data_IF_495779354307
#
_entry.id   IF_495779354307
#
_cell.length_a   1.000
_cell.length_b   1.000
_cell.length_c   1.000
_cell.angle_alpha   90.00
_cell.angle_beta   90.00
_cell.angle_gamma   90.00
#
_symmetry.space_group_name_H-M   'P 1'
#
loop_
_entity.id
_entity.type
_entity.pdbx_description
1 polymer ?
#
# COMPACT_ATOMS: atom_id res chain seq x y z
N UNK A 1 -20.43 14.72 8.11
CA UNK A 1 -19.20 15.63 8.11
C UNK A 1 -19.55 17.40 7.12
N UNK A 2 -18.95 17.86 7.77
CA UNK A 2 -18.50 18.99 6.92
C UNK A 2 -17.87 19.68 5.92
N UNK A 3 -17.86 19.68 4.41
CA UNK A 3 -16.51 20.50 3.76
C UNK A 3 -16.92 21.15 3.13
N UNK A 4 -16.00 22.34 1.97
CA UNK A 4 -16.39 23.44 1.16
C UNK A 4 -16.79 22.41 -0.16
N UNK A 5 -16.92 23.19 -0.90
CA UNK A 5 -17.40 22.62 -2.10
C UNK A 5 -16.24 22.13 -3.14
N UNK A 6 -15.32 22.88 -2.93
CA UNK A 6 -13.95 22.02 -3.60
C UNK A 6 -13.75 21.02 -3.49
N UNK A 7 -13.93 21.03 -1.51
CA UNK A 7 -13.33 19.80 -1.21
C UNK A 7 -13.87 18.51 -1.40
N UNK A 8 -15.23 18.60 -1.51
CA UNK A 8 -16.32 17.95 -2.30
C UNK A 8 -16.14 17.24 -3.47
N UNK A 9 -15.89 18.44 -4.14
CA UNK A 9 -16.02 18.30 -6.13
C UNK A 9 -14.85 17.26 -6.00
N UNK A 10 -13.59 17.89 -5.23
CA UNK A 10 -12.53 16.61 -5.36
C UNK A 10 -12.32 14.94 -4.85
N UNK A 11 -13.21 15.17 -3.63
CA UNK A 11 -13.75 13.87 -3.52
C UNK A 11 -14.66 12.92 -4.58
N UNK A 12 -15.28 13.61 -4.98
CA UNK A 12 -16.06 12.94 -6.16
C UNK A 12 -15.58 13.01 -7.29
N UNK A 13 -15.11 13.42 -7.87
CA UNK A 13 -13.49 13.35 -9.02
C UNK A 13 -12.87 12.19 -8.51
N UNK A 14 -12.03 11.80 -7.38
CA UNK A 14 -11.43 10.67 -7.69
C UNK A 14 -12.09 9.60 -7.23
N UNK A 15 -13.02 9.09 -7.16
CA UNK A 15 -14.33 8.25 -7.18
C UNK A 15 -13.91 7.34 -8.56
N UNK A 16 -13.61 8.20 -9.48
CA UNK A 16 -13.73 7.91 -10.40
C UNK A 16 -12.76 6.81 -11.17
N UNK A 17 -11.63 6.95 -10.29
CA UNK A 17 -10.21 5.97 -10.15
C UNK A 17 -11.34 4.62 -10.06
N UNK A 18 -11.44 4.21 -8.75
CA UNK A 18 -12.37 3.25 -7.84
C UNK A 18 -12.96 2.49 -8.59
N UNK A 19 -14.38 3.37 -8.96
CA UNK A 19 -15.23 2.68 -10.10
C UNK A 19 -14.45 2.04 -11.61
N UNK A 20 -13.71 3.10 -12.29
CA UNK A 20 -12.78 2.03 -13.54
C UNK A 20 -11.84 0.88 -12.71
N UNK A 21 -11.23 1.05 -12.17
CA UNK A 21 -10.00 0.24 -11.90
C UNK A 21 -10.67 -0.62 -10.85
N UNK A 22 -10.76 -0.81 -9.91
CA UNK A 22 -11.23 -2.30 -9.57
C UNK A 22 -12.65 -3.40 -10.13
N UNK A 23 -13.35 -3.09 -11.08
CA UNK A 23 -13.79 -4.06 -11.64
C UNK A 23 -12.60 -4.77 -12.14
N UNK A 24 -11.66 -4.55 -13.11
CA UNK A 24 -10.40 -5.09 -13.47
C UNK A 24 -9.98 -5.82 -12.77
N UNK A 25 -9.66 -5.29 -11.45
CA UNK A 25 -8.71 -6.18 -10.54
C UNK A 25 -10.24 -7.07 -10.00
N UNK A 26 -11.44 -7.24 -10.29
CA UNK A 26 -12.45 -7.78 -9.51
C UNK A 26 -13.23 -7.57 -9.02
N UNK A 27 -13.20 -6.57 -8.20
CA UNK A 27 -13.73 -6.38 -7.55
C UNK A 27 -14.68 -7.11 -6.07
N UNK A 28 -13.92 -8.04 -5.57
CA UNK A 28 -14.70 -8.93 -4.96
C UNK A 28 -15.71 -8.54 -3.38
N UNK A 29 -14.96 -7.27 -3.09
CA UNK A 29 -15.76 -6.87 -1.93
C UNK A 29 -16.73 -5.63 -2.25
N UNK A 30 -16.84 -4.91 -3.46
CA UNK A 30 -17.97 -4.16 -3.75
C UNK A 30 -17.66 -2.66 -3.64
N UNK A 31 -16.00 -2.30 -3.88
CA UNK A 31 -15.56 -1.61 -3.70
C UNK A 31 -16.17 -0.26 -5.39
N UNK A 32 -15.78 -0.86 -6.05
CA UNK A 32 -16.33 0.03 -6.72
C UNK A 32 -17.99 0.71 -7.18
N UNK A 33 -18.86 -0.07 -6.35
CA UNK A 33 -20.25 0.06 -5.60
C UNK A 33 -19.94 1.08 -4.93
N UNK A 34 -19.43 1.02 -3.86
CA UNK A 34 -19.30 1.96 -2.64
C UNK A 34 -18.37 3.35 -3.19
N UNK A 35 -17.54 2.74 -4.08
CA UNK A 35 -16.54 4.09 -5.05
C UNK A 35 -18.26 5.13 -5.64
N UNK A 36 -18.73 4.54 -6.07
CA UNK A 36 -20.36 5.21 -7.16
C UNK A 36 -20.99 5.53 -5.69
N UNK A 37 -21.74 4.67 -4.48
CA UNK A 37 -22.68 5.01 -3.83
C UNK A 37 -21.46 6.80 -2.98
N UNK A 38 -20.46 6.69 -3.00
CA UNK A 38 -20.06 7.79 -2.48
C UNK A 38 -19.73 8.87 -3.68
N UNK A 39 -19.76 8.93 -4.92
CA UNK A 39 -20.06 9.83 -5.65
C UNK A 39 -21.06 10.60 -5.69
N UNK A 40 -22.41 9.37 -5.89
CA UNK A 40 -23.66 10.35 -5.58
C UNK A 40 -24.17 10.86 -4.64
N UNK A 41 -23.74 10.20 -3.08
CA UNK A 41 -24.17 11.15 -2.11
C UNK A 41 -23.10 12.06 -1.89
N UNK A 42 -22.10 12.24 -2.81
CA UNK A 42 -21.69 13.44 -3.13
C UNK A 42 -22.40 14.60 -3.81
N UNK A 43 -22.38 13.71 -4.93
CA UNK A 43 -22.52 14.62 -6.01
C UNK A 43 -21.72 16.19 -6.34
N UNK A 44 -21.80 16.96 -7.20
CA UNK A 44 -21.12 18.21 -7.62
C UNK A 44 -21.43 19.44 -7.39
N UNK A 45 -20.84 20.35 -6.66
CA UNK A 45 -21.01 21.39 -5.81
C UNK A 45 -20.54 22.65 -6.51
N UNK A 46 -20.77 24.02 -6.56
CA UNK A 46 -20.49 24.83 -6.45
C UNK A 46 -19.36 25.15 -5.77
N UNK A 47 -17.78 25.25 -6.40
CA UNK A 47 -16.70 25.03 -5.71
C UNK A 47 -16.23 26.43 -4.45
N UNK A 48 -17.04 27.27 -4.88
CA UNK A 48 -17.65 29.02 -4.23
C UNK A 48 -18.20 28.07 -2.78
N UNK A 49 -18.77 27.28 -2.32
CA UNK A 49 -19.91 26.57 -1.55
C UNK A 49 -18.94 26.42 0.24
N UNK A 50 -19.32 27.46 0.66
CA UNK A 50 -18.25 27.54 2.12
C UNK A 50 -18.75 26.15 2.95
N UNK A 51 -19.69 25.34 2.89
CA UNK A 51 -19.78 24.49 3.54
C UNK A 51 -21.21 23.07 3.06
N UNK A 52 -20.55 22.24 2.59
CA UNK A 52 -21.25 21.27 2.20
C UNK A 52 -21.63 19.97 3.24
N UNK A 53 -22.78 19.05 3.30
CA UNK A 53 -22.80 18.43 4.54
C UNK A 53 -22.99 16.64 3.72
N UNK A 54 -21.99 16.12 4.09
CA UNK A 54 -21.73 14.60 3.41
C UNK A 54 -22.28 13.67 4.27
N UNK A 55 -22.84 13.16 4.25
CA UNK A 55 -23.57 11.70 5.04
C UNK A 55 -22.72 10.23 4.30
N UNK A 56 -21.43 9.81 5.04
CA UNK A 56 -20.94 8.93 4.52
C UNK A 56 -21.02 7.79 5.56
N UNK A 57 -21.13 6.32 5.58
CA UNK A 57 -20.78 5.27 6.49
C UNK A 57 -19.21 5.63 6.40
N UNK A 58 -18.84 4.67 7.41
CA UNK A 58 -17.51 4.76 8.32
C UNK A 58 -16.50 3.69 7.19
N UNK A 59 -17.71 2.47 6.54
CA UNK A 59 -16.35 1.84 5.05
C UNK A 59 -16.41 2.87 4.14
N UNK A 60 -17.32 3.68 4.26
CA UNK A 60 -17.65 4.70 2.50
C UNK A 60 -16.17 5.80 3.06
N UNK A 61 -16.17 6.05 4.13
CA UNK A 61 -15.38 7.51 4.52
C UNK A 61 -13.77 6.59 4.58
N UNK A 62 -13.45 5.44 4.79
CA UNK A 62 -12.18 4.63 4.43
C UNK A 62 -11.99 4.83 2.78
N UNK A 63 -12.71 4.32 2.09
CA UNK A 63 -12.77 4.15 0.64
C UNK A 63 -12.45 5.56 0.29
N UNK A 64 -13.57 6.50 0.25
CA UNK A 64 -13.03 8.06 -0.48
C UNK A 64 -11.53 8.48 0.06
N UNK A 65 -11.06 8.23 1.30
CA UNK A 65 -9.75 8.65 1.71
C UNK A 65 -8.53 7.45 0.85
N UNK A 66 -8.67 6.65 0.86
CA UNK A 66 -7.81 5.47 0.30
C UNK A 66 -8.00 5.83 -1.39
N UNK A 67 -8.78 6.49 -1.96
CA UNK A 67 -8.64 6.95 -3.15
C UNK A 67 -8.16 8.39 -3.85
N UNK A 68 -8.42 8.61 -2.60
CA UNK A 68 -7.27 10.12 -2.45
C UNK A 68 -6.07 10.64 -2.54
N UNK A 69 -5.43 9.50 -1.55
CA UNK A 69 -4.28 9.24 -0.95
C UNK A 69 -3.48 8.20 -2.57
N UNK A 70 -3.88 7.25 -3.10
CA UNK A 70 -4.06 6.61 -4.38
C UNK A 70 -4.00 7.99 -5.49
N UNK A 71 -4.92 8.68 -5.73
CA UNK A 71 -4.69 10.19 -6.40
C UNK A 71 -3.83 10.95 -6.18
N UNK A 72 -3.30 11.45 -4.85
CA UNK A 72 -2.39 12.41 -4.60
C UNK A 72 -0.29 11.20 -4.84
N UNK A 73 -0.75 9.90 -4.68
CA UNK A 73 0.38 9.43 -5.28
C UNK A 73 0.33 9.24 -6.67
N UNK A 74 -0.29 9.14 -7.56
CA UNK A 74 0.15 9.40 -9.17
C UNK A 74 0.24 11.34 -9.60
N UNK A 75 -0.98 11.74 -9.02
CA UNK A 75 -0.40 13.22 -9.15
C UNK A 75 0.75 13.53 -8.87
N UNK A 76 1.31 13.12 -7.75
CA UNK A 76 3.06 13.65 -7.22
C UNK A 76 3.95 12.74 -8.44
N UNK A 77 3.89 11.83 -8.61
CA UNK A 77 4.56 10.91 -9.76
C UNK A 77 4.25 11.55 -10.98
N UNK A 78 3.22 12.30 -11.26
CA UNK A 78 3.00 12.86 -12.52
C UNK A 78 3.18 14.49 -12.71
N UNK A 79 4.32 14.84 -11.38
CA UNK A 79 4.48 16.22 -11.14
C UNK A 79 3.62 17.14 -11.01
N UNK A 80 2.14 16.84 -10.97
CA UNK A 80 0.83 18.05 -10.60
C UNK A 80 1.03 18.42 -9.13
N UNK A 81 1.47 19.02 -8.94
CA UNK A 81 1.59 19.48 -7.51
C UNK A 81 0.57 20.03 -7.13
N UNK A 82 -0.13 20.80 -7.73
CA UNK A 82 -1.48 21.60 -7.08
C UNK A 82 -2.36 20.67 -6.81
N UNK A 83 -2.86 19.64 -7.39
CA UNK A 83 -3.94 18.72 -7.23
C UNK A 83 -3.43 17.83 -6.33
N UNK A 84 -2.00 17.56 -5.93
CA UNK A 84 -1.70 17.02 -5.11
C UNK A 84 -1.86 17.51 -3.52
N UNK A 85 -1.74 18.63 -3.86
CA UNK A 85 -2.00 19.65 -2.50
C UNK A 85 -3.26 19.30 -2.17
N UNK A 86 -4.44 19.92 -3.59
CA UNK A 86 -6.20 19.51 -3.18
C UNK A 86 -6.01 18.24 -2.59
N UNK A 87 -5.76 17.62 -3.55
CA UNK A 87 -5.85 15.72 -2.48
C UNK A 87 -5.49 15.85 -1.32
N UNK A 88 -4.32 16.54 -0.85
CA UNK A 88 -3.70 16.75 0.48
C UNK A 88 -4.67 17.07 1.79
N UNK A 89 -5.13 18.24 0.91
CA UNK A 89 -5.75 18.60 1.84
C UNK A 89 -7.51 18.36 2.08
N UNK A 90 -7.98 18.15 1.28
CA UNK A 90 -9.16 17.31 0.97
C UNK A 90 -9.09 15.97 2.21
N UNK A 91 -8.00 15.32 1.66
CA UNK A 91 -7.49 14.06 2.57
C UNK A 91 -7.67 14.38 4.38
N UNK A 92 -6.58 15.73 4.34
CA UNK A 92 -6.92 15.87 5.90
C UNK A 92 -8.21 16.07 6.46
N UNK A 93 -8.73 16.71 5.88
CA UNK A 93 -10.10 18.04 6.54
C UNK A 93 -10.91 16.10 6.55
N UNK A 94 -10.70 15.42 6.05
CA UNK A 94 -11.17 14.22 6.41
C UNK A 94 -11.16 13.37 7.85
N UNK A 95 -9.71 13.33 7.45
CA UNK A 95 -9.03 12.26 8.90
C UNK A 95 -9.66 13.73 10.40
N UNK A 96 -9.39 15.09 9.97
CA UNK A 96 -9.45 15.60 11.41
C UNK A 96 -10.98 16.00 12.18
N UNK A 97 -12.42 14.94 11.19
CA UNK A 97 -14.02 14.91 11.61
C UNK A 97 -13.55 13.57 11.93
N UNK A 98 -12.96 12.46 11.18
CA UNK A 98 -12.61 11.14 11.61
C UNK A 98 -12.10 10.74 12.97
N UNK A 99 -12.36 10.73 14.15
CA UNK A 99 -11.79 10.07 14.88
C UNK A 99 -10.98 8.48 14.84
N UNK A 100 -10.18 9.02 13.90
CA UNK A 100 -8.93 7.66 13.66
C UNK A 100 -8.89 6.98 14.71
N UNK A 101 -9.50 5.90 14.89
CA UNK A 101 -9.36 4.82 16.09
C UNK A 101 -7.42 5.27 16.36
N UNK A 102 -7.12 4.66 17.32
CA UNK A 102 -5.54 5.49 17.38
C UNK A 102 -5.39 3.68 17.03
N UNK A 103 -4.77 3.77 15.67
CA UNK A 103 -4.29 2.67 15.34
C UNK A 103 -3.65 1.34 16.06
N UNK A 104 -5.02 0.42 16.26
CA UNK A 104 -5.22 -0.50 17.35
C UNK A 104 -3.58 -1.39 16.29
N UNK A 105 -2.74 -1.77 17.67
CA UNK A 105 -1.45 -1.99 17.14
C UNK A 105 -1.61 -3.63 17.59
N UNK A 106 -2.61 -4.08 16.45
CA UNK A 106 -2.89 -5.65 16.24
C UNK A 106 -1.52 -6.45 16.76
N UNK A 107 -1.68 -7.45 17.37
CA UNK A 107 -0.18 -8.38 17.87
C UNK A 107 1.25 -8.51 16.82
N UNK A 108 1.95 -8.46 17.20
CA UNK A 108 3.16 -8.74 16.02
C UNK A 108 2.70 -9.91 15.50
N UNK A 109 3.26 -10.18 14.01
CA UNK A 109 2.84 -11.08 13.11
C UNK A 109 3.88 -11.71 12.50
N UNK A 110 4.13 -12.99 12.17
CA UNK A 110 5.09 -13.61 12.24
C UNK A 110 5.19 -14.51 10.71
N UNK A 111 6.00 -14.71 10.06
CA UNK A 111 6.16 -15.92 9.19
C UNK A 111 7.08 -16.63 8.61
N UNK A 112 7.34 -17.73 8.46
CA UNK A 112 9.02 -17.95 7.96
C UNK A 112 8.14 -18.58 6.51
N UNK A 113 8.80 -18.50 5.75
CA UNK A 113 8.95 -19.25 4.10
C UNK A 113 10.57 -19.51 3.97
N UNK A 114 10.14 -20.61 3.26
CA UNK A 114 11.43 -20.97 2.42
C UNK A 114 11.03 -21.41 0.81
N UNK A 115 11.35 -20.98 0.47
CA UNK A 115 11.58 -21.15 -1.42
C UNK A 115 12.72 -21.17 -1.98
N UNK A 116 12.28 -21.37 -3.48
CA UNK A 116 13.43 -21.79 -4.53
C UNK A 116 13.19 -20.77 -5.70
N UNK A 117 13.77 -20.11 -6.26
CA UNK A 117 13.23 -18.91 -6.93
C UNK A 117 12.84 -19.13 -8.58
N UNK A 118 13.49 -20.35 -8.85
CA UNK A 118 13.39 -21.06 -10.27
C UNK A 118 13.90 -20.28 -10.97
N UNK A 119 14.83 -19.71 -11.14
CA UNK A 119 15.48 -18.56 -12.03
C UNK A 119 15.18 -17.42 -12.08
N UNK A 120 14.29 -16.62 -11.40
CA UNK A 120 14.11 -14.97 -10.98
C UNK A 120 14.88 -14.78 -10.19
N UNK A 121 14.62 -13.10 -10.49
CA UNK A 121 16.31 -12.11 -9.90
C UNK A 121 15.68 -12.20 -8.13
N UNK A 122 14.46 -12.11 -8.05
CA UNK A 122 13.76 -11.63 -6.41
C UNK A 122 12.53 -12.32 -5.99
N UNK A 123 11.90 -12.01 -5.40
CA UNK A 123 10.43 -12.28 -4.93
C UNK A 123 9.36 -10.65 -4.83
N UNK A 124 8.60 -10.98 -4.54
CA UNK A 124 7.43 -9.59 -4.37
C UNK A 124 6.87 -10.16 -3.08
N UNK A 125 6.95 -8.78 -2.34
CA UNK A 125 5.37 -8.67 -1.10
C UNK A 125 4.58 -7.83 -1.38
N UNK A 126 3.44 -7.94 -1.73
CA UNK A 126 2.26 -7.24 -2.21
C UNK A 126 1.04 -7.95 -2.00
N UNK A 127 -0.07 -7.09 -2.05
CA UNK A 127 -1.22 -7.38 -1.87
C UNK A 127 -2.21 -7.81 -3.36
N UNK A 128 -2.55 -9.11 -3.32
CA UNK A 128 -3.27 -9.52 -4.36
C UNK A 128 -4.62 -8.61 -5.08
N UNK A 129 -4.16 -8.73 -6.46
CA UNK A 129 -5.61 -8.38 -7.02
C UNK A 129 -6.45 -8.78 -7.56
N UNK A 130 -7.56 -9.59 -7.39
CA UNK A 130 -8.63 -10.81 -6.83
C UNK A 130 -9.30 -11.39 -8.26
N UNK A 131 -8.23 -12.02 -9.20
CA UNK A 131 -8.89 -12.84 -9.91
C UNK A 131 -8.36 -14.14 -11.04
N UNK A 132 -6.63 -14.16 -10.06
CA UNK A 132 -6.08 -15.04 -10.69
C UNK A 132 -4.83 -14.46 -12.09
N UNK A 133 -5.59 -13.29 -12.02
CA UNK A 133 -4.50 -12.27 -13.10
C UNK A 133 -3.31 -11.62 -12.20
N UNK A 134 -2.46 -12.44 -12.29
CA UNK A 134 -1.23 -12.28 -11.76
C UNK A 134 -0.93 -10.78 -13.10
N UNK A 135 -1.10 -9.62 -12.47
CA UNK A 135 -0.17 -8.84 -13.59
C UNK A 135 0.89 -9.38 -13.46
N UNK A 136 1.52 -9.73 -15.04
CA UNK A 136 2.01 -10.36 -15.29
C UNK A 136 3.94 -9.76 -14.72
N UNK A 137 4.20 -10.48 -13.73
CA UNK A 137 5.57 -10.19 -13.33
C UNK A 137 6.92 -10.43 -14.11
N UNK A 138 6.17 -11.27 -15.36
CA UNK A 138 6.74 -11.12 -16.73
C UNK A 138 7.45 -10.24 -16.65
N UNK A 139 7.23 -8.63 -16.41
CA UNK A 139 7.88 -7.88 -16.95
C UNK A 139 9.10 -7.15 -15.58
N UNK A 140 9.03 -7.81 -14.60
CA UNK A 140 10.25 -7.60 -14.01
C UNK A 140 11.54 -7.05 -14.56
N UNK A 141 11.72 -5.71 -14.41
CA UNK A 141 13.26 -5.60 -15.59
C UNK A 141 14.53 -6.34 -14.90
N UNK A 142 14.42 -7.19 -15.71
CA UNK A 142 15.91 -7.88 -15.71
C UNK A 142 16.75 -6.80 -15.07
N UNK A 143 17.38 -6.59 -14.05
CA UNK A 143 18.56 -5.81 -13.85
C UNK A 143 19.67 -6.44 -13.91
N UNK A 144 20.63 -5.65 -14.95
CA UNK A 144 22.06 -6.26 -15.24
C UNK A 144 22.91 -5.93 -14.21
N UNK A 145 23.11 -5.66 -13.31
CA UNK A 145 24.27 -5.27 -12.07
C UNK A 145 23.56 -6.41 -10.89
N UNK A 146 24.27 -7.82 -10.89
CA UNK A 146 23.67 -8.55 -9.64
C UNK A 146 24.63 -8.25 -8.56
N UNK A 147 25.16 -7.04 -8.57
CA UNK A 147 26.07 -6.64 -7.05
C UNK A 147 25.69 -6.33 -5.39
N UNK A 148 24.29 -6.26 -5.50
CA UNK A 148 23.81 -6.30 -4.26
C UNK A 148 22.19 -6.57 -4.43
N UNK A 149 21.69 -7.78 -2.97
CA UNK A 149 20.29 -7.31 -2.39
C UNK A 149 19.80 -6.07 -2.20
N UNK A 150 18.76 -6.01 -2.89
CA UNK A 150 18.10 -4.95 -2.67
C UNK A 150 16.77 -5.12 -2.49
N UNK A 151 16.15 -3.79 -1.73
CA UNK A 151 14.61 -3.42 -1.63
C UNK A 151 14.21 -2.28 -2.43
N UNK A 152 13.35 -2.00 -3.13
CA UNK A 152 12.54 -1.24 -3.41
C UNK A 152 11.15 -1.61 -4.06
N UNK A 153 10.26 0.07 -3.50
CA UNK A 153 8.83 -0.08 -4.20
C UNK A 153 8.88 -0.12 -5.91
N UNK A 154 7.94 -0.90 -6.56
CA UNK A 154 7.40 -1.12 -7.91
C UNK A 154 5.55 -0.84 -7.95
N UNK A 155 5.45 -0.78 -9.25
CA UNK A 155 4.40 -0.85 -9.75
C UNK A 155 3.28 0.51 -8.70
N UNK A 156 3.64 1.26 -9.01
CA UNK A 156 2.75 2.93 -8.42
C UNK A 156 2.87 2.57 -6.60
N UNK A 157 3.37 2.09 -5.72
CA UNK A 157 3.44 2.04 -4.64
C UNK A 157 2.83 0.15 -4.06
N UNK A 158 1.95 -0.59 -5.38
CA UNK A 158 1.03 -2.13 -4.82
C UNK A 158 1.64 -2.61 -4.46
N UNK A 159 3.28 -2.50 -4.68
CA UNK A 159 4.32 -4.05 -4.71
C UNK A 159 5.77 -3.56 -3.55
N UNK A 160 6.30 -4.51 -2.87
CA UNK A 160 7.25 -4.30 -2.92
C UNK A 160 8.18 -5.63 -3.29
N UNK A 161 9.45 -4.89 -4.08
CA UNK A 161 10.36 -5.93 -4.73
C UNK A 161 11.53 -6.35 -4.30
N UNK A 162 11.90 -7.33 -3.61
CA UNK A 162 13.04 -7.84 -2.99
C UNK A 162 13.91 -8.37 -4.04
N UNK A 163 15.24 -7.73 -4.72
CA UNK A 163 16.32 -8.86 -5.46
C UNK A 163 17.61 -9.49 -4.88
N UNK A 164 17.63 -10.55 -5.08
CA UNK A 164 18.54 -11.25 -4.64
C UNK A 164 19.53 -12.18 -5.70
N UNK A 165 20.74 -12.62 -4.98
CA UNK A 165 21.90 -12.98 -5.63
C UNK A 165 22.16 -14.48 -5.83
N UNK A 166 21.03 -15.19 -4.77
CA UNK A 166 21.40 -16.78 -4.15
C UNK A 166 19.85 -17.46 -5.16
N UNK A 167 19.85 -18.55 -5.24
CA UNK A 167 18.46 -19.52 -5.68
C UNK A 167 17.49 -19.66 -5.04
N UNK A 168 18.05 -19.70 -2.98
CA UNK A 168 16.96 -20.53 -2.18
C UNK A 168 17.19 -19.15 -1.04
N UNK A 169 15.77 -18.57 -0.59
CA UNK A 169 16.00 -17.61 0.18
C UNK A 169 15.07 -18.87 1.39
N UNK A 170 15.30 -17.75 2.66
CA UNK A 170 14.94 -18.59 3.50
C UNK A 170 14.24 -16.90 4.50
N UNK A 171 12.84 -16.43 4.36
CA UNK A 171 11.95 -15.16 4.54
C UNK A 171 11.59 -15.62 5.25
N UNK A 172 11.99 -14.41 6.97
CA UNK A 172 11.57 -14.59 7.81
C UNK A 172 10.51 -12.38 8.00
N UNK A 173 9.57 -12.87 7.89
CA UNK A 173 8.30 -11.65 7.79
C UNK A 173 7.86 -11.51 9.48
N UNK A 174 8.04 -10.06 9.84
CA UNK A 174 7.71 -9.30 11.01
C UNK A 174 6.58 -8.25 10.54
N UNK A 175 5.57 -8.26 11.02
CA UNK A 175 4.57 -7.06 10.64
C UNK A 175 4.83 -6.61 12.45
N UNK A 176 5.30 -4.95 12.91
CA UNK A 176 5.29 -5.05 14.02
C UNK A 176 4.73 -3.31 14.29
N UNK A 177 4.44 -3.61 15.54
CA UNK A 177 3.21 -2.31 15.54
C UNK A 177 4.08 -1.04 15.47
N UNK A 178 5.33 -0.84 16.08
CA UNK A 178 6.23 -0.07 16.16
C UNK A 178 7.75 -0.24 15.28
N UNK A 179 8.75 0.52 15.85
CA UNK A 179 10.42 0.34 14.91
C UNK A 179 10.79 -0.35 15.96
N UNK A 180 11.58 -1.74 14.90
CA UNK A 180 12.27 -2.78 15.60
C UNK A 180 13.45 -2.04 16.29
N UNK A 181 14.52 -2.69 17.11
CA UNK A 181 15.83 -2.04 17.84
C UNK A 181 16.77 -2.28 16.03
N UNK A 182 17.98 -1.66 15.90
CA UNK A 182 18.45 -1.82 15.10
C UNK A 182 19.40 -3.03 15.03
N UNK A 183 19.11 -3.98 14.05
CA UNK A 183 19.97 -5.42 13.35
C UNK A 183 21.60 -5.25 13.95
N UNK A 184 21.78 -6.31 14.76
CA UNK A 184 23.03 -6.60 15.36
C UNK A 184 23.76 -7.40 14.51
N UNK A 185 23.90 -7.44 13.06
CA UNK A 185 24.34 -7.86 11.65
C UNK A 185 23.89 -7.91 10.28
N UNK A 186 24.48 -8.64 9.76
CA UNK A 186 23.77 -8.43 8.20
C UNK A 186 23.65 -7.31 7.31
N UNK A 187 23.75 -7.40 6.00
CA UNK A 187 23.66 -6.12 5.12
C UNK A 187 22.26 -5.93 5.14
N UNK A 188 21.80 -4.18 5.30
CA UNK A 188 20.67 -3.64 5.93
C UNK A 188 20.54 -3.36 4.64
N UNK A 189 19.03 -3.03 4.33
CA UNK A 189 18.50 -2.40 3.48
C UNK A 189 17.01 -1.64 3.94
N UNK A 190 16.84 -0.17 3.85
CA UNK A 190 15.46 0.32 4.21
C UNK A 190 14.69 1.10 3.14
N UNK A 191 13.38 0.73 3.52
CA UNK A 191 12.71 1.81 2.19
C UNK A 191 11.35 1.88 2.79
N UNK A 192 10.63 3.12 2.35
CA UNK A 192 9.05 3.08 2.42
C UNK A 192 8.07 2.49 1.42
N UNK A 193 7.23 2.19 2.07
CA UNK A 193 6.08 1.58 1.33
C UNK A 193 4.54 2.02 1.72
N UNK A 194 3.90 2.62 1.12
CA UNK A 194 2.70 2.42 1.38
C UNK A 194 1.58 1.32 -0.02
N UNK A 195 1.32 0.23 0.76
CA UNK A 195 0.21 -0.31 0.01
C UNK A 195 -1.26 0.14 -0.05
N UNK A 196 -1.39 0.08 -1.30
CA UNK A 196 -2.75 1.26 -1.96
C UNK A 196 -3.67 0.06 -1.97
N UNK A 197 -4.03 -0.76 -2.06
CA UNK A 197 -4.59 -1.70 -2.12
C UNK A 197 -6.04 -2.27 -1.23
N UNK A 198 -6.22 -0.77 -1.01
CA UNK A 198 -7.61 -0.91 -0.31
C UNK A 198 -8.48 -2.23 -1.37
N UNK A 199 -10.04 -3.12 -0.72
CA UNK A 199 -9.81 -3.52 0.72
C UNK A 199 -8.91 -5.01 1.08
N UNK A 200 -7.94 -5.23 0.64
CA UNK A 200 -6.86 -6.48 0.80
C UNK A 200 -6.21 -6.13 1.32
N UNK A 201 -6.01 -6.37 2.61
CA UNK A 201 -4.77 -6.49 3.72
C UNK A 201 -4.00 -7.15 3.83
N UNK A 202 -4.58 -8.60 3.05
CA UNK A 202 -3.51 -9.55 3.00
C UNK A 202 -2.18 -9.40 2.14
N UNK A 203 -0.72 -9.50 2.68
CA UNK A 203 0.24 -9.84 1.81
C UNK A 203 0.50 -10.79 1.31
N UNK A 204 1.03 -11.25 0.53
CA UNK A 204 1.44 -12.26 -0.44
C UNK A 204 3.14 -12.41 -0.61
N UNK A 205 3.55 -13.28 -0.82
CA UNK A 205 4.71 -13.19 -1.30
C UNK A 205 4.55 -14.06 -2.56
N UNK A 206 5.36 -13.95 -3.75
CA UNK A 206 5.08 -14.04 -4.91
C UNK A 206 7.25 -14.42 -5.46
N UNK A 207 6.73 -15.87 -6.12
CA UNK A 207 8.19 -15.76 -6.64
C UNK A 207 7.52 -15.37 -8.25
N UNK A 208 8.27 -14.46 -9.07
CA UNK A 208 7.70 -14.52 -10.60
C UNK A 208 8.00 -16.12 -11.08
N UNK A 209 6.91 -16.38 -11.90
CA UNK A 209 6.36 -17.48 -12.24
C UNK A 209 6.55 -19.17 -11.39
N UNK A 210 6.74 -18.87 -10.42
CA UNK A 210 6.27 -19.43 -9.08
C UNK A 210 4.93 -19.50 -8.67
N UNK A 211 4.68 -20.54 -7.44
CA UNK A 211 2.96 -20.59 -6.80
C UNK A 211 3.26 -18.94 -5.84
N UNK A 212 2.06 -19.02 -5.19
CA UNK A 212 2.41 -17.49 -4.43
C UNK A 212 1.72 -18.18 -2.84
N UNK A 213 2.09 -17.41 -2.14
CA UNK A 213 1.90 -18.13 -0.48
C UNK A 213 1.80 -16.55 0.67
N UNK A 214 0.23 -16.94 0.72
CA UNK A 214 0.02 -15.55 2.15
C UNK A 214 1.14 -15.91 3.11
N UNK A 215 1.30 -14.41 3.26
CA UNK A 215 2.10 -14.85 4.76
C UNK A 215 1.81 -13.70 5.65
N UNK A 216 1.11 -12.26 5.56
CA UNK A 216 0.37 -11.87 6.45
C UNK A 216 -0.59 -10.82 6.28
N UNK A 217 -0.92 -10.11 7.32
CA UNK A 217 -2.27 -9.32 7.03
C UNK A 217 -2.12 -7.75 7.65
N UNK A 218 -1.85 -6.97 7.01
CA UNK A 218 -1.44 -5.78 7.23
C UNK A 218 -2.85 -5.00 7.86
N UNK A 219 -2.87 -4.49 9.57
CA UNK A 219 -3.53 -4.14 10.42
C UNK A 219 -4.37 -3.45 9.32
N UNK A 220 -5.54 -3.48 9.35
CA UNK A 220 -6.96 -2.92 8.12
C UNK A 220 -7.34 -1.20 9.08
N UNK A 221 -6.74 -1.53 10.06
CA UNK A 221 -7.50 -0.21 11.14
C UNK A 221 -7.18 1.05 10.95
N UNK A 222 -6.75 1.50 9.86
CA UNK A 222 -6.94 2.40 9.30
C UNK A 222 -5.78 2.58 8.12
N UNK A 223 -6.62 2.53 6.73
CA UNK A 223 -6.72 1.65 5.46
C UNK A 223 -6.28 3.24 4.04
N UNK A 224 -5.49 4.16 4.41
CA UNK A 224 -4.85 5.29 3.60
C UNK A 224 -3.80 5.75 3.73
N UNK A 225 -3.00 6.23 5.15
CA UNK A 225 -1.88 6.98 5.66
C UNK A 225 -1.00 6.60 5.60
N UNK A 226 -1.05 5.07 6.01
CA UNK A 226 -0.25 4.42 6.92
C UNK A 226 0.72 4.12 5.60
N UNK A 227 1.96 4.82 5.42
CA UNK A 227 3.13 4.26 5.28
C UNK A 227 4.11 3.37 5.45
N UNK A 228 4.12 2.27 5.49
CA UNK A 228 4.65 1.43 6.53
C UNK A 228 6.43 1.26 6.07
N UNK A 229 7.59 1.76 7.15
CA UNK A 229 8.96 1.55 7.03
C UNK A 229 9.26 -0.03 6.72
N UNK A 230 10.15 -0.12 5.81
CA UNK A 230 10.58 -1.52 5.69
C UNK A 230 11.44 -1.51 5.84
N UNK A 231 12.42 -3.10 6.82
CA UNK A 231 13.55 -3.38 6.54
C UNK A 231 13.63 -4.41 6.08
N UNK A 232 14.64 -4.75 5.38
CA UNK A 232 15.43 -5.93 4.68
C UNK A 232 16.76 -5.87 5.47
N UNK A 233 17.06 -6.96 6.21
CA UNK A 233 18.26 -7.41 6.79
C UNK A 233 18.42 -8.90 6.35
N UNK A 234 19.75 -9.10 6.08
CA UNK A 234 20.30 -10.01 5.08
C UNK A 234 21.63 -10.87 5.09
N UNK A 235 21.34 -11.90 5.41
CA UNK A 235 22.70 -12.64 6.32
C UNK A 235 22.90 -13.91 5.49
N UNK A 236 23.84 -13.98 4.75
CA UNK A 236 24.01 -14.85 3.80
C UNK A 236 25.20 -15.87 4.32
N UNK A 237 24.65 -17.12 3.81
CA UNK A 237 25.29 -18.24 3.65
C UNK A 237 26.03 -18.94 2.91
N UNK A 238 26.59 -20.13 2.41
CA UNK A 238 27.34 -20.38 1.04
C UNK A 238 26.28 -20.59 0.26
N UNK A 239 24.93 -21.07 0.36
CA UNK A 239 23.92 -21.50 -0.48
C UNK A 239 23.06 -21.01 -1.01
N UNK A 240 22.36 -19.74 0.62
CA UNK A 240 21.00 -19.34 0.49
C UNK A 240 21.43 -18.01 1.33
N UNK A 241 20.61 -17.14 1.57
CA UNK A 241 20.15 -16.45 1.60
C UNK A 241 19.04 -15.82 2.97
N UNK A 242 19.29 -15.69 4.36
CA UNK A 242 18.17 -15.42 5.32
C UNK A 242 18.28 -14.04 5.14
N UNK A 243 16.81 -13.44 4.88
CA UNK A 243 15.61 -12.33 4.89
C UNK A 243 14.82 -12.24 5.83
N UNK A 244 15.33 -11.24 6.59
CA UNK A 244 14.45 -10.59 8.01
C UNK A 244 14.00 -9.39 7.19
N UNK A 245 12.87 -9.39 7.17
CA UNK A 245 11.72 -8.09 6.78
C UNK A 245 10.89 -8.33 7.58
N UNK A 246 11.05 -6.93 8.12
CA UNK A 246 10.35 -5.99 9.35
C UNK A 246 9.51 -5.15 8.72
N UNK A 247 8.48 -4.97 8.80
CA UNK A 247 7.35 -4.06 8.30
C UNK A 247 6.31 -3.38 9.83
N UNK A 248 6.83 -1.81 9.88
CA UNK A 248 5.54 -1.27 10.99
C UNK A 248 5.28 0.58 10.47
N UNK A 249 4.58 0.75 10.71
CA UNK A 249 3.75 2.09 10.69
C UNK A 249 5.08 3.24 10.95
N UNK A 250 5.45 3.82 10.05
CA UNK A 250 5.95 5.04 9.88
C UNK A 250 5.38 6.06 10.12
N UNK A 251 5.34 6.32 11.46
CA UNK A 251 4.35 7.38 12.33
C UNK A 251 4.64 8.45 11.48
N UNK A 252 3.14 8.70 10.75
CA UNK A 252 3.33 10.41 9.86
C UNK A 252 2.71 11.27 11.07
N UNK A 253 3.86 11.80 11.94
CA UNK A 253 3.33 12.42 12.75
C UNK A 253 4.54 13.69 12.21
N UNK A 254 4.08 14.02 11.06
CA UNK A 254 4.73 15.20 10.27
C UNK A 254 2.89 16.07 11.57
N UNK A 255 3.36 17.01 12.68
CA UNK A 255 2.60 17.75 12.88
C UNK A 255 3.30 18.99 11.92
N UNK A 256 2.19 19.93 11.46
CA UNK A 256 2.45 21.32 11.38
C UNK A 256 1.58 21.94 12.26
#
# INVERSE_FOLDING_TARGET
>A
MTLTGAQANTIAQHMHSGIAIEPQRGDPRGIAADCLAIQESIGWHDEALPQVHIALTARQWDIAVAEIDRATLACLSAGESEEADACLHARDTILDHLRLPAHDPGPPQHAELRFGLGGAAGYVLRQPAWRGKHIAIDTMPAHDDPRATRIGGTFGGAALLVTTRVREIDLDLHVLPTAPEPPTGGTVAETSQQWTSYPHPELVCVVPGGQHEHVATLSTHIWPHVIYRVRLTVTTTATMEKHLVQIWPGHVTTGW
#
